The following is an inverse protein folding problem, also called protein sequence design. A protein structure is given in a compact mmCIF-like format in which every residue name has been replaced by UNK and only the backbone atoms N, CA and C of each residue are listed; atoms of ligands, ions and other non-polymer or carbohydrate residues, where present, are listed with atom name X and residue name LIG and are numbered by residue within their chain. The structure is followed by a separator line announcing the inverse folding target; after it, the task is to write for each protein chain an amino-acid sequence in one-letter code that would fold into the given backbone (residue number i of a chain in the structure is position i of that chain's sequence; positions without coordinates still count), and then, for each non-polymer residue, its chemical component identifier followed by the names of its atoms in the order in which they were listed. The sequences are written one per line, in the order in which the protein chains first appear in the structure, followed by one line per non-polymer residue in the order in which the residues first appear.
data_IF_601682480989
#
_entry.id   IF_601682480989
#
_cell.length_a   1.000
_cell.length_b   1.000
_cell.length_c   1.000
_cell.angle_alpha   90.00
_cell.angle_beta   90.00
_cell.angle_gamma   90.00
#
_symmetry.space_group_name_H-M   'P 1'
#
loop_
_entity.id
_entity.type
_entity.pdbx_description
1 polymer ?
#
# COMPACT_ATOMS: atom_id res chain seq x y z
N UNK A 1 -38.07 9.47 -26.70
CA UNK A 1 -37.16 8.81 -27.77
C UNK A 1 -35.67 9.71 -27.05
N UNK A 2 -34.48 8.51 -26.57
CA UNK A 2 -33.63 8.92 -25.80
C UNK A 2 -32.64 9.80 -26.75
N UNK A 3 -32.34 10.96 -25.84
CA UNK A 3 -31.18 11.89 -26.30
C UNK A 3 -29.81 10.86 -26.00
N UNK A 4 -29.30 10.29 -26.93
CA UNK A 4 -27.66 9.77 -26.44
C UNK A 4 -26.70 10.72 -26.87
N UNK A 5 -26.38 10.83 -25.51
CA UNK A 5 -24.68 11.42 -24.59
C UNK A 5 -23.79 10.99 -25.52
N UNK A 6 -23.20 11.66 -26.69
CA UNK A 6 -21.77 11.35 -27.00
C UNK A 6 -20.21 11.80 -25.62
N UNK A 7 -20.31 11.00 -25.05
CA UNK A 7 -18.99 11.30 -24.08
C UNK A 7 -17.49 11.41 -25.16
N UNK A 8 -17.38 12.59 -24.95
CA UNK A 8 -16.00 12.64 -25.96
C UNK A 8 -14.91 11.61 -24.73
N UNK A 9 -14.20 10.95 -25.95
CA UNK A 9 -12.91 10.43 -25.73
C UNK A 9 -12.11 11.47 -25.42
N UNK A 10 -11.61 11.71 -24.50
CA UNK A 10 -10.09 12.43 -24.26
C UNK A 10 -9.18 11.50 -25.26
N UNK A 11 -8.46 12.18 -26.71
CA UNK A 11 -7.41 11.49 -27.05
C UNK A 11 -6.05 11.93 -26.17
N UNK A 12 -5.42 11.04 -25.60
CA UNK A 12 -4.45 10.92 -24.62
C UNK A 12 -3.32 11.80 -25.20
N UNK A 13 -2.77 12.54 -24.99
CA UNK A 13 -1.70 13.37 -25.41
C UNK A 13 -0.41 12.95 -25.83
N UNK A 14 0.54 13.45 -26.97
CA UNK A 14 1.55 12.96 -27.49
C UNK A 14 2.46 12.47 -26.20
N UNK A 15 2.52 13.02 -25.33
CA UNK A 15 3.08 13.17 -23.95
C UNK A 15 2.74 11.91 -22.97
N UNK A 16 1.70 11.63 -23.17
CA UNK A 16 1.00 10.16 -21.93
C UNK A 16 1.47 9.63 -22.81
N UNK A 17 1.55 9.38 -23.98
CA UNK A 17 1.89 8.65 -24.80
C UNK A 17 3.44 7.99 -24.67
N UNK A 18 4.26 8.68 -24.63
CA UNK A 18 5.54 8.64 -24.84
C UNK A 18 5.97 8.24 -22.97
N UNK A 19 5.33 8.61 -22.15
CA UNK A 19 5.50 8.08 -20.71
C UNK A 19 5.36 6.45 -20.73
N UNK A 20 3.89 5.88 -21.63
CA UNK A 20 3.56 5.00 -21.28
C UNK A 20 4.49 4.17 -22.03
N UNK A 21 5.02 4.52 -22.91
CA UNK A 21 6.13 4.17 -24.12
C UNK A 21 7.64 3.94 -23.22
N UNK A 22 8.06 4.56 -22.21
CA UNK A 22 8.94 4.74 -21.41
C UNK A 22 9.19 4.22 -20.38
N UNK A 23 7.86 3.43 -19.90
CA UNK A 23 7.05 2.72 -19.01
C UNK A 23 7.66 1.14 -18.94
N UNK A 24 7.12 1.12 -20.47
CA UNK A 24 7.28 -0.32 -21.03
C UNK A 24 8.51 -0.68 -21.49
N UNK A 25 9.33 0.16 -21.89
CA UNK A 25 10.66 0.42 -22.12
C UNK A 25 11.64 -0.21 -21.07
N UNK A 26 11.64 0.31 -19.84
CA UNK A 26 12.10 0.13 -18.46
C UNK A 26 11.50 -1.44 -17.99
N UNK A 27 10.81 -2.26 -18.24
CA UNK A 27 10.42 -3.01 -18.16
C UNK A 27 9.33 -3.03 -17.11
N UNK A 28 8.89 -2.16 -16.35
CA UNK A 28 7.57 -2.16 -15.95
C UNK A 28 6.57 -2.61 -16.57
N UNK A 29 6.50 -4.42 -16.65
CA UNK A 29 5.36 -4.70 -17.36
C UNK A 29 3.88 -4.72 -16.11
N UNK A 30 2.90 -4.71 -16.61
CA UNK A 30 1.89 -4.10 -16.04
C UNK A 30 2.13 -5.49 -14.44
N UNK A 31 0.99 -4.43 -13.69
CA UNK A 31 1.10 -4.78 -12.32
C UNK A 31 0.35 -6.39 -12.40
N UNK A 32 1.18 -7.63 -11.80
CA UNK A 32 0.64 -8.82 -11.90
C UNK A 32 -0.28 -9.06 -10.97
N UNK A 33 -1.63 -8.80 -11.54
CA UNK A 33 -2.53 -9.57 -10.29
C UNK A 33 -2.58 -10.40 -9.61
N UNK A 34 -2.67 -11.94 -11.17
CA UNK A 34 -2.86 -12.92 -11.29
C UNK A 34 -2.90 -13.82 -9.76
N UNK A 35 -3.86 -14.11 -9.20
CA UNK A 35 -3.72 -15.28 -8.05
C UNK A 35 -3.79 -14.32 -6.94
N UNK A 36 -3.73 -13.00 -7.01
CA UNK A 36 -3.75 -11.96 -5.68
C UNK A 36 -5.53 -11.05 -5.47
N UNK A 37 -5.26 -11.01 -4.15
CA UNK A 37 -6.84 -10.12 -4.14
C UNK A 37 -7.30 -8.80 -5.19
N UNK A 38 -6.05 -8.91 -6.16
CA UNK A 38 -6.22 -7.26 -6.99
C UNK A 38 -6.88 -7.88 -8.15
N UNK A 39 -6.44 -9.50 -7.98
CA UNK A 39 -6.92 -10.17 -9.47
C UNK A 39 -8.20 -9.52 -10.29
N UNK A 40 -8.40 -9.63 -11.85
CA UNK A 40 -9.91 -9.22 -12.18
C UNK A 40 -10.31 -10.85 -12.10
N UNK A 41 -10.09 -11.85 -12.46
CA UNK A 41 -10.69 -13.02 -11.18
C UNK A 41 -11.42 -13.32 -10.04
N UNK A 42 -10.75 -12.25 -9.50
CA UNK A 42 -11.56 -12.12 -7.81
C UNK A 42 -12.64 -11.05 -7.68
N UNK A 43 -13.30 -11.34 -7.24
CA UNK A 43 -15.05 -10.77 -7.45
C UNK A 43 -14.51 -9.34 -7.04
N UNK A 44 -13.82 -9.34 -5.50
CA UNK A 44 -13.52 -8.30 -5.46
C UNK A 44 -12.54 -7.33 -5.78
N UNK A 45 -11.78 -7.48 -6.63
CA UNK A 45 -10.71 -7.27 -7.38
C UNK A 45 -10.60 -6.02 -8.26
N UNK A 46 -12.03 -5.50 -8.77
CA UNK A 46 -12.01 -4.46 -8.72
C UNK A 46 -11.84 -2.94 -7.46
N UNK A 47 -12.71 -3.40 -6.89
CA UNK A 47 -13.08 -2.45 -5.72
C UNK A 47 -11.64 -2.89 -5.16
N UNK A 48 -10.67 -3.45 -4.99
CA UNK A 48 -9.39 -3.50 -4.06
C UNK A 48 -8.62 -2.52 -5.27
N UNK A 49 -8.65 -2.68 -6.39
CA UNK A 49 -7.98 -1.80 -7.09
C UNK A 49 -8.22 -0.15 -6.60
N UNK A 50 -9.87 0.12 -6.90
CA UNK A 50 -9.98 1.57 -6.41
C UNK A 50 -9.52 1.95 -5.02
N UNK A 51 -9.75 0.62 -3.78
CA UNK A 51 -9.64 1.94 -2.93
C UNK A 51 -7.95 2.00 -2.44
N UNK A 52 -6.83 1.54 -2.99
CA UNK A 52 -5.88 1.49 -3.16
C UNK A 52 -5.09 1.93 -3.90
N UNK A 53 -5.52 1.90 -5.30
CA UNK A 53 -4.94 2.62 -6.27
C UNK A 53 -5.16 4.28 -6.37
N UNK A 54 -4.81 5.03 -5.47
CA UNK A 54 -4.73 6.45 -5.32
C UNK A 54 -3.78 6.68 -5.16
N UNK A 55 -3.20 8.15 -5.97
CA UNK A 55 -2.23 9.14 -5.77
C UNK A 55 -1.43 9.14 -4.91
N UNK A 56 -2.30 9.37 -3.73
CA UNK A 56 -1.94 9.65 -2.59
C UNK A 56 -1.44 8.79 -1.53
N UNK A 57 -2.16 7.13 -2.00
CA UNK A 57 -1.49 5.83 -1.41
C UNK A 57 0.28 6.05 -1.55
N UNK A 58 0.14 6.22 -3.11
CA UNK A 58 1.84 5.76 -3.50
C UNK A 58 2.72 7.24 -3.29
N UNK A 59 2.08 8.25 -3.41
CA UNK A 59 3.28 9.36 -2.70
C UNK A 59 3.15 9.23 -1.31
N UNK A 60 2.94 8.40 -0.63
CA UNK A 60 2.73 8.38 0.80
C UNK A 60 3.62 7.27 1.14
N UNK A 61 3.73 5.96 0.27
CA UNK A 61 4.26 4.69 0.15
C UNK A 61 5.70 5.29 0.04
N UNK A 62 5.98 5.93 -1.17
CA UNK A 62 7.71 6.53 -1.91
C UNK A 62 8.19 7.15 -0.88
N UNK A 63 7.15 7.80 -0.13
CA UNK A 63 8.18 8.83 1.22
C UNK A 63 8.43 7.75 2.68
N UNK A 64 7.36 6.79 2.83
CA UNK A 64 8.06 5.99 3.75
C UNK A 64 9.11 5.18 2.89
N UNK A 65 9.47 4.99 1.80
CA UNK A 65 10.26 4.15 1.64
C UNK A 65 11.87 5.02 1.65
N UNK A 66 11.76 6.05 0.98
CA UNK A 66 13.15 7.76 1.25
C UNK A 66 13.03 7.47 2.63
N UNK A 67 12.38 7.57 3.62
CA UNK A 67 12.70 7.67 5.33
C UNK A 67 12.90 6.36 5.64
N UNK A 68 12.43 5.44 5.59
CA UNK A 68 13.13 4.28 6.48
C UNK A 68 14.75 3.74 5.69
N UNK A 69 14.78 4.05 4.53
CA UNK A 69 16.02 3.68 4.51
C UNK A 69 17.13 4.55 4.46
N UNK A 70 16.98 5.73 5.08
CA UNK A 70 17.88 7.02 5.53
C UNK A 70 18.22 6.24 7.00
N UNK A 71 17.06 5.56 8.10
CA UNK A 71 17.60 4.76 8.68
C UNK A 71 18.13 3.71 9.06
N UNK A 72 18.40 3.25 7.34
CA UNK A 72 18.84 1.62 7.30
C UNK A 72 17.82 0.49 7.97
N UNK A 73 16.56 0.76 7.68
CA UNK A 73 15.19 0.10 8.12
C UNK A 73 14.89 -0.20 6.55
N UNK A 74 14.08 -1.13 6.22
CA UNK A 74 13.41 -2.02 5.57
C UNK A 74 11.79 -0.94 5.59
N UNK A 75 10.66 -1.05 4.80
CA UNK A 75 9.44 -0.17 4.87
C UNK A 75 8.28 -1.56 5.56
N UNK A 76 8.86 -2.87 5.36
CA UNK A 76 8.30 -3.76 5.95
C UNK A 76 8.71 -3.85 7.18
N UNK A 77 10.00 -3.78 7.83
CA UNK A 77 10.26 -3.82 9.35
C UNK A 77 10.00 -2.54 9.73
N UNK A 78 9.56 -1.06 9.40
CA UNK A 78 9.34 -0.37 10.10
C UNK A 78 7.88 -0.95 10.23
N UNK A 79 7.04 -1.17 9.32
CA UNK A 79 5.76 -1.63 9.30
C UNK A 79 5.16 -2.29 10.67
N UNK A 80 6.16 -3.44 10.58
CA UNK A 80 5.75 -4.66 11.51
C UNK A 80 6.21 -4.19 12.76
N UNK A 81 7.33 -3.51 13.37
CA UNK A 81 7.70 -3.22 14.68
C UNK A 81 6.58 -1.52 14.93
N UNK A 82 6.29 -0.89 13.91
CA UNK A 82 5.24 -0.20 14.45
C UNK A 82 4.06 -0.68 14.68
N UNK A 83 3.32 -1.64 14.17
CA UNK A 83 2.47 -2.41 14.05
C UNK A 83 2.17 -3.45 15.72
N UNK A 84 3.39 -3.40 16.08
CA UNK A 84 3.88 -3.97 17.39
C UNK A 84 3.95 -3.43 18.89
N UNK A 85 5.11 -2.12 18.52
CA UNK A 85 5.53 -1.42 19.71
C UNK A 85 4.41 0.22 19.96
N UNK A 86 3.68 0.08 18.47
CA UNK A 86 3.20 1.60 18.74
C UNK A 86 1.77 1.60 17.78
N UNK A 87 1.27 0.76 17.74
CA UNK A 87 -0.23 0.45 17.56
C UNK A 87 -0.95 0.31 19.22
N UNK A 88 -2.38 0.01 19.02
CA UNK A 88 -3.42 0.24 19.82
C UNK A 88 -3.38 -0.84 20.63
N UNK A 89 -2.78 -1.88 19.81
CA UNK A 89 -3.05 -3.65 20.66
C UNK A 89 -2.38 -3.56 22.42
N UNK A 90 -3.30 -4.67 22.82
CA UNK A 90 -2.87 -4.57 24.01
C UNK A 90 -2.47 -6.23 24.17
N UNK A 91 -1.78 -6.30 25.25
CA UNK A 91 -1.04 -7.48 25.84
C UNK A 91 -1.90 -9.26 25.04
N UNK A 92 -3.25 -8.99 25.26
CA UNK A 92 -3.55 -10.21 24.89
C UNK A 92 -4.18 -9.84 23.08
N UNK A 93 -3.91 -9.19 22.34
CA UNK A 93 -3.92 -8.62 21.03
C UNK A 93 -2.99 -9.58 20.65
N UNK A 94 -3.12 -9.84 19.16
CA UNK A 94 -2.18 -10.90 18.18
C UNK A 94 -1.90 -10.05 16.94
N UNK A 95 -0.74 -10.03 16.19
CA UNK A 95 -0.52 -9.64 14.99
C UNK A 95 -0.66 -11.37 14.13
N UNK A 96 -1.44 -11.25 12.58
CA UNK A 96 -1.59 -12.15 11.67
C UNK A 96 -0.29 -11.36 10.87
N UNK A 97 0.57 -12.49 10.60
CA UNK A 97 1.51 -12.92 9.74
C UNK A 97 1.39 -13.62 8.49
N UNK A 98 1.04 -13.13 7.68
CA UNK A 98 0.60 -13.53 6.31
C UNK A 98 2.06 -14.32 5.57
N UNK A 99 2.30 -15.16 5.06
CA UNK A 99 4.00 -15.50 4.53
C UNK A 99 3.44 -16.95 3.46
N UNK A 100 4.66 -17.03 2.26
CA UNK A 100 4.26 -18.30 1.36
C UNK A 100 5.71 -19.26 2.19
N UNK A 101 6.69 -18.94 3.27
CA UNK A 101 7.32 -19.69 3.62
C UNK A 101 7.84 -19.41 5.14
N UNK A 102 8.33 -20.65 5.67
CA UNK A 102 9.15 -20.18 6.84
C UNK A 102 9.90 -19.48 7.74
N UNK A 103 10.73 -19.16 6.29
CA UNK A 103 11.45 -18.04 6.36
C UNK A 103 11.56 -16.69 5.97
N UNK A 104 10.38 -16.57 5.61
CA UNK A 104 9.54 -15.04 5.88
C UNK A 104 8.62 -14.77 7.18
N UNK A 105 8.62 -15.99 7.71
CA UNK A 105 7.96 -15.81 9.23
C UNK A 105 9.09 -15.84 10.23
N UNK A 106 10.12 -16.05 10.30
CA UNK A 106 10.97 -16.40 11.02
C UNK A 106 12.13 -14.74 10.57
N UNK A 107 12.03 -14.35 9.48
CA UNK A 107 12.43 -12.71 9.46
C UNK A 107 12.00 -11.89 10.17
N UNK A 108 10.06 -12.08 10.04
CA UNK A 108 9.60 -11.06 10.43
C UNK A 108 9.14 -10.96 11.69
N UNK A 109 9.64 -12.15 12.63
CA UNK A 109 9.72 -12.21 14.14
C UNK A 109 10.92 -11.52 14.58
N UNK A 110 12.27 -11.67 13.86
CA UNK A 110 13.58 -11.22 14.08
C UNK A 110 13.12 -9.66 14.01
N UNK A 111 12.77 -9.52 12.95
CA UNK A 111 12.41 -7.86 12.65
C UNK A 111 11.64 -6.78 14.01
N UNK A 112 10.58 -7.96 14.61
CA UNK A 112 10.18 -7.29 15.53
C UNK A 112 10.90 -7.15 16.85
N UNK A 113 11.60 -8.25 17.18
CA UNK A 113 12.61 -8.80 17.95
C UNK A 113 13.58 -7.63 18.48
N UNK A 114 13.74 -6.89 17.35
CA UNK A 114 14.60 -5.56 16.65
C UNK A 114 14.16 -4.05 17.82
N UNK A 115 13.11 -4.63 18.38
CA UNK A 115 12.96 -3.27 19.36
C UNK A 115 11.94 -2.42 18.70
N UNK A 116 11.39 -1.02 19.57
CA UNK A 116 10.56 -0.13 18.94
C UNK A 116 11.70 0.76 17.68
N UNK A 117 10.77 1.68 17.10
CA UNK A 117 11.30 2.20 15.80
C UNK A 117 12.03 3.54 16.79
N UNK A 118 13.38 4.12 16.20
CA UNK A 118 13.82 4.96 16.52
C UNK A 118 12.64 6.74 16.64
N UNK A 119 12.77 7.13 17.32
CA UNK A 119 12.06 8.03 17.85
C UNK A 119 11.79 9.23 16.42
N UNK A 120 12.66 9.56 15.72
CA UNK A 120 12.44 10.53 14.75
C UNK A 120 11.59 9.83 13.76
N UNK A 121 12.24 8.07 13.05
CA UNK A 121 11.42 7.48 12.38
C UNK A 121 9.53 7.08 12.62
N UNK A 122 9.37 7.14 13.78
CA UNK A 122 8.45 6.92 14.73
C UNK A 122 7.61 8.01 14.39
N UNK A 123 7.99 9.16 14.77
CA UNK A 123 7.28 10.60 14.65
C UNK A 123 6.66 10.80 12.98
N UNK A 124 8.06 10.58 12.04
CA UNK A 124 7.65 10.88 10.76
C UNK A 124 6.79 10.21 9.90
N UNK A 125 6.72 8.19 10.61
CA UNK A 125 6.05 7.11 9.92
C UNK A 125 4.45 8.16 10.45
N UNK A 126 4.13 8.30 11.93
CA UNK A 126 3.15 8.67 12.44
C UNK A 126 2.45 10.50 11.52
N UNK A 127 3.09 11.00 11.05
CA UNK A 127 2.66 11.85 10.14
C UNK A 127 2.33 12.10 8.60
N UNK A 128 3.06 10.63 8.22
CA UNK A 128 2.96 10.20 6.88
C UNK A 128 1.23 9.45 7.28
N UNK A 129 1.26 8.73 8.49
CA UNK A 129 -0.36 8.49 8.55
C UNK A 129 -0.95 9.15 8.78
N UNK A 130 -1.31 10.66 9.62
CA UNK A 130 -1.85 11.41 9.38
C UNK A 130 -2.74 11.71 8.59
N UNK A 131 -1.07 12.40 7.24
CA UNK A 131 -1.52 12.37 5.82
C UNK A 131 -2.44 11.75 4.94
N UNK A 132 -2.64 10.89 5.17
CA UNK A 132 -3.62 9.55 4.61
C UNK A 132 -5.04 10.12 5.19
N UNK A 133 -5.48 10.64 6.20
CA UNK A 133 -6.56 10.40 6.91
C UNK A 133 -8.01 10.52 5.90
N UNK A 134 -8.29 11.55 4.66
CA UNK A 134 -8.86 11.16 3.69
C UNK A 134 -9.36 9.77 3.62
N UNK A 135 -8.08 9.23 2.75
CA UNK A 135 -7.58 7.70 1.93
C UNK A 135 -8.09 6.69 2.58
N UNK A 136 -7.23 6.93 3.67
CA UNK A 136 -7.27 5.69 4.80
C UNK A 136 -8.81 5.46 5.47
N UNK A 137 -9.45 6.65 5.60
CA UNK A 137 -10.80 6.18 6.09
C UNK A 137 -11.95 5.14 5.25
N UNK A 138 -11.72 5.39 3.99
CA UNK A 138 -12.15 4.99 3.29
C UNK A 138 -11.32 3.60 3.13
N UNK A 139 -9.69 2.95 3.18
CA UNK A 139 -9.59 1.67 3.79
C UNK A 139 -10.36 0.79 4.10
N UNK A 140 -10.52 1.33 5.58
CA UNK A 140 -10.73 1.10 6.70
C UNK A 140 -12.13 0.84 7.08
N UNK A 141 -12.86 1.90 6.34
CA UNK A 141 -14.35 1.24 6.46
C UNK A 141 -14.73 0.26 5.49
N UNK A 142 -14.10 -0.07 4.59
CA UNK A 142 -14.64 -0.96 3.43
C UNK A 142 -13.79 -2.48 3.83
N UNK A 143 -12.38 -2.43 4.81
CA UNK A 143 -12.03 -3.71 4.76
C UNK A 143 -12.67 -4.46 6.16
N UNK A 144 -12.55 -3.40 7.43
CA UNK A 144 -12.97 -4.25 8.71
C UNK A 144 -14.55 -4.11 8.67
N UNK A 145 -15.54 -3.41 7.84
CA UNK A 145 -17.24 -3.77 8.20
C UNK A 145 -17.19 -4.94 6.78
N UNK A 146 -16.84 -5.98 5.92
CA UNK A 146 -17.73 -7.03 5.75
C UNK A 146 -17.33 -7.81 6.74
N UNK A 147 -18.29 -8.02 7.73
CA UNK A 147 -18.36 -9.26 8.75
C UNK A 147 -20.28 -8.78 8.76
#
# INVERSE_FOLDING_TARGET
MQAVNQGGHMESSAVVRLVETSLRRMGVDQVRYEGTLFSADNPLGGFMRELYDQDVLDTSFKRSEEVTEAFGVTTIDAALRWAYYHSALAENDGIILGASSIAQIESKVESIGRGPLPEELLRISNDIWKGLEPSRGDVIRHILIYD
#
